data_IF_332863149632
#
_entry.id   IF_332863149632
#
_cell.length_a   1.000
_cell.length_b   1.000
_cell.length_c   1.000
_cell.angle_alpha   90.00
_cell.angle_beta   90.00
_cell.angle_gamma   90.00
#
_symmetry.space_group_name_H-M   'P 1'
#
loop_
_entity.id
_entity.type
_entity.pdbx_description
1 polymer ?
#
# COMPACT_ATOMS: atom_id res chain seq x y z
N UNK A 1 4.78 -9.43 -10.34
CA UNK A 1 4.41 -7.91 -10.01
C UNK A 1 5.69 -7.34 -9.62
N UNK A 2 6.66 -6.23 -10.54
CA UNK A 2 7.82 -6.12 -9.95
C UNK A 2 7.11 -4.27 -9.31
N UNK A 3 6.64 -3.86 -8.78
CA UNK A 3 6.44 -2.56 -7.85
C UNK A 3 6.77 -2.88 -6.52
N UNK A 4 7.13 -2.06 -5.74
CA UNK A 4 7.85 -1.83 -4.15
C UNK A 4 6.43 -2.27 -3.40
N UNK A 5 6.10 -3.04 -2.57
CA UNK A 5 5.49 -2.99 -1.47
C UNK A 5 5.48 -2.89 -0.12
N UNK A 6 4.99 -2.33 0.99
CA UNK A 6 5.38 -1.64 2.00
C UNK A 6 4.32 -1.77 3.10
N UNK A 7 4.38 -1.67 4.13
CA UNK A 7 3.27 -1.31 5.37
C UNK A 7 3.76 -0.03 5.72
N UNK A 8 2.73 0.74 5.90
CA UNK A 8 2.46 1.98 6.28
C UNK A 8 1.11 2.71 7.11
N UNK A 9 1.55 2.72 8.21
CA UNK A 9 0.63 3.46 9.46
C UNK A 9 0.25 4.88 9.04
N UNK A 10 -1.35 4.88 8.65
CA UNK A 10 -2.04 5.83 8.08
C UNK A 10 -3.46 6.25 9.30
N UNK A 11 -3.82 7.96 9.06
CA UNK A 11 -4.78 7.89 9.89
C UNK A 11 -6.08 7.31 9.14
N UNK A 12 -6.89 6.50 9.76
CA UNK A 12 -7.98 5.69 9.21
C UNK A 12 -8.97 6.29 8.63
N UNK A 13 -9.43 7.71 8.71
CA UNK A 13 -9.90 8.35 7.72
C UNK A 13 -9.15 8.11 6.28
N UNK A 14 -8.01 8.18 6.20
CA UNK A 14 -7.72 8.45 5.14
C UNK A 14 -7.32 7.05 4.10
N UNK A 15 -7.81 5.98 4.67
CA UNK A 15 -8.13 4.56 4.27
C UNK A 15 -8.79 3.79 3.11
N UNK A 16 -8.43 4.67 2.16
CA UNK A 16 -9.20 4.07 0.61
C UNK A 16 -8.29 3.11 0.06
N UNK A 17 -9.17 1.62 -0.43
CA UNK A 17 -8.37 0.94 -1.30
C UNK A 17 -8.15 1.51 -2.83
N UNK A 18 -7.16 1.62 -3.14
CA UNK A 18 -6.50 2.28 -4.73
C UNK A 18 -6.56 3.89 -4.80
N UNK A 19 -7.01 4.05 -3.70
CA UNK A 19 -6.56 5.68 -3.72
C UNK A 19 -5.18 6.07 -3.72
N UNK A 20 -4.65 6.90 -4.66
CA UNK A 20 -3.34 7.53 -4.83
C UNK A 20 -2.46 7.98 -3.70
N UNK A 21 -1.47 8.14 -3.34
CA UNK A 21 -1.17 8.93 -2.32
C UNK A 21 0.99 8.78 -2.70
N UNK A 22 1.39 10.36 -2.51
CA UNK A 22 2.78 10.34 -2.45
C UNK A 22 3.40 9.63 -1.52
N UNK A 23 4.56 8.86 -1.40
CA UNK A 23 5.50 8.44 -0.61
C UNK A 23 6.81 9.14 -1.01
N UNK A 24 8.01 9.37 0.22
CA UNK A 24 8.90 9.94 -0.65
C UNK A 24 10.06 8.66 -0.17
N UNK A 25 11.05 8.97 -0.91
CA UNK A 25 11.74 7.65 -0.87
C UNK A 25 13.21 8.18 -1.41
N UNK A 26 14.19 8.80 -0.57
CA UNK A 26 15.44 9.54 -1.12
C UNK A 26 14.97 10.64 -1.07
N UNK A 27 15.03 11.32 -0.41
CA UNK A 27 13.88 12.77 -0.84
C UNK A 27 13.24 13.13 -2.25
N UNK A 28 12.97 12.01 -3.49
CA UNK A 28 11.94 12.19 -4.38
C UNK A 28 10.67 11.87 -3.76
N UNK A 29 9.80 12.43 -4.54
CA UNK A 29 8.54 12.01 -4.29
C UNK A 29 8.54 10.67 -5.34
N UNK A 30 7.49 9.45 -4.77
CA UNK A 30 6.76 8.63 -5.61
C UNK A 30 5.15 8.26 -5.55
N UNK A 31 4.86 8.02 -6.66
CA UNK A 31 3.36 7.88 -6.00
C UNK A 31 3.45 6.14 -5.72
N UNK A 32 2.17 5.82 -5.25
CA UNK A 32 1.72 4.93 -4.58
C UNK A 32 0.87 4.59 -4.39
N UNK A 33 -0.12 3.51 -4.43
CA UNK A 33 -1.67 3.36 -3.89
C UNK A 33 -1.84 2.49 -2.47
N UNK A 34 -2.74 2.41 -1.89
CA UNK A 34 -3.53 2.20 -1.23
C UNK A 34 -3.89 0.73 -1.23
N UNK A 35 -3.58 -0.18 -0.44
CA UNK A 35 -4.09 -1.14 -0.84
C UNK A 35 -4.34 -2.00 0.68
N UNK A 36 -5.61 -2.69 0.70
CA UNK A 36 -6.09 -3.66 1.91
C UNK A 36 -6.38 -4.82 1.55
N UNK A 37 -6.25 -4.99 0.38
CA UNK A 37 -6.72 -6.49 -0.34
C UNK A 37 -5.27 -6.71 0.16
N UNK A 38 -5.60 -8.65 -0.40
CA UNK A 38 -4.23 -9.58 -0.45
C UNK A 38 -3.99 -9.26 -1.92
N UNK A 39 -2.22 -8.53 -1.65
CA UNK A 39 -1.35 -8.32 -2.91
C UNK A 39 -1.46 -10.13 -3.63
N UNK A 40 -1.26 -11.20 -3.34
CA UNK A 40 -1.37 -12.45 -4.01
C UNK A 40 -2.92 -12.82 -3.29
N UNK A 41 -3.58 -13.40 -4.40
CA UNK A 41 -4.68 -13.95 -4.94
C UNK A 41 -5.13 -15.38 -3.79
N UNK A 42 -6.12 -15.51 -2.79
CA UNK A 42 -5.96 -16.81 -2.47
C UNK A 42 -4.71 -16.95 -1.04
N UNK A 43 -4.14 -16.08 -0.80
CA UNK A 43 -3.19 -15.79 0.25
C UNK A 43 -4.11 -15.39 1.47
N UNK A 44 -4.61 -16.88 2.00
CA UNK A 44 -5.20 -16.33 3.21
C UNK A 44 -4.07 -16.68 4.71
N UNK A 45 -3.52 -15.73 5.39
CA UNK A 45 -3.48 -15.84 6.68
C UNK A 45 -4.36 -16.95 7.47
N UNK A 46 -3.56 -18.47 7.73
CA UNK A 46 -3.71 -18.97 8.41
C UNK A 46 -3.09 -18.11 10.17
N UNK A 47 -3.82 -17.75 10.74
CA UNK A 47 -3.51 -17.87 12.42
C UNK A 47 -2.59 -18.82 12.94
#
# INVERSE_FOLDING_TARGET
MKKGIGLASIRTEKIKDGEPIQIEIREQPKQAIITTKPFIPGSIRKN
#
